data_IF_494771086227
#
_entry.id   IF_494771086227
#
_cell.length_a   1.000
_cell.length_b   1.000
_cell.length_c   1.000
_cell.angle_alpha   90.00
_cell.angle_beta   90.00
_cell.angle_gamma   90.00
#
_symmetry.space_group_name_H-M   'P 1'
#
loop_
_entity.id
_entity.type
_entity.pdbx_description
1 polymer ?
#
# COMPACT_ATOMS: atom_id res chain seq x y z
N UNK A 1 -35.08 73.81 16.27
CA UNK A 1 -34.56 74.42 14.58
C UNK A 1 -33.93 72.69 14.64
N UNK A 2 -34.96 71.99 13.49
CA UNK A 2 -34.67 70.40 12.56
C UNK A 2 -33.71 70.44 11.88
N UNK A 3 -32.47 69.75 12.05
CA UNK A 3 -31.66 68.98 10.83
C UNK A 3 -31.83 67.85 10.72
N UNK A 4 -32.44 67.35 9.82
CA UNK A 4 -32.69 66.21 8.95
C UNK A 4 -31.60 65.76 8.48
N UNK A 5 -31.24 65.12 8.33
CA UNK A 5 -29.57 63.82 7.82
C UNK A 5 -30.39 62.96 7.24
N UNK A 6 -30.47 62.53 5.96
CA UNK A 6 -30.92 61.89 4.55
C UNK A 6 -30.11 60.86 4.35
N UNK A 7 -30.03 59.88 4.85
CA UNK A 7 -29.25 58.39 4.90
C UNK A 7 -28.77 58.17 3.41
N UNK A 8 -28.50 58.00 2.32
CA UNK A 8 -28.01 57.37 1.06
C UNK A 8 -27.85 56.23 1.66
N UNK A 9 -28.36 54.77 1.29
CA UNK A 9 -28.51 53.70 0.93
C UNK A 9 -27.96 53.46 -0.62
N UNK A 10 -26.53 52.99 -0.56
CA UNK A 10 -25.86 52.66 -2.00
C UNK A 10 -25.95 51.39 -2.02
N UNK A 11 -26.56 50.81 -2.60
CA UNK A 11 -26.90 49.26 -3.07
C UNK A 11 -25.83 48.71 -4.02
N UNK A 12 -24.45 48.40 -3.43
CA UNK A 12 -23.69 47.65 -4.49
C UNK A 12 -23.93 46.20 -5.05
N UNK A 13 -24.52 46.39 -6.02
CA UNK A 13 -24.70 45.35 -6.84
C UNK A 13 -23.73 44.55 -7.56
N UNK A 14 -23.01 43.66 -6.38
CA UNK A 14 -21.92 42.62 -6.09
C UNK A 14 -22.64 41.54 -7.39
N UNK A 15 -21.91 41.57 -8.75
CA UNK A 15 -22.47 40.92 -9.28
C UNK A 15 -21.05 39.66 -9.25
N UNK A 16 -21.77 38.65 -8.61
CA UNK A 16 -20.74 37.15 -8.61
C UNK A 16 -20.92 36.55 -10.36
N UNK A 17 -19.55 37.19 -10.82
CA UNK A 17 -19.67 35.98 -12.10
C UNK A 17 -19.32 34.88 -11.54
N UNK A 18 -20.58 33.70 -12.06
CA UNK A 18 -19.88 32.39 -11.76
C UNK A 18 -19.30 32.23 -13.03
N UNK A 19 -17.91 32.20 -12.24
CA UNK A 19 -16.82 31.56 -13.27
C UNK A 19 -17.05 29.80 -13.23
N UNK A 20 -17.29 29.31 -14.00
CA UNK A 20 -17.82 27.61 -14.15
C UNK A 20 -16.31 27.48 -14.03
N UNK A 21 -16.10 26.89 -12.34
CA UNK A 21 -14.82 26.29 -12.05
C UNK A 21 -14.50 25.29 -13.25
N UNK A 22 -13.43 25.54 -14.33
CA UNK A 22 -12.99 24.65 -14.74
C UNK A 22 -12.66 23.30 -13.82
N UNK A 23 -13.17 21.94 -14.24
CA UNK A 23 -13.27 20.74 -13.71
C UNK A 23 -11.54 20.77 -13.57
N UNK A 24 -11.10 19.95 -12.27
CA UNK A 24 -9.49 20.35 -12.45
C UNK A 24 -9.25 19.14 -13.13
N UNK A 25 -8.15 18.89 -13.90
CA UNK A 25 -8.21 17.37 -14.69
C UNK A 25 -6.67 17.02 -14.02
N UNK A 26 -7.14 15.94 -14.16
CA UNK A 26 -5.71 15.10 -13.20
C UNK A 26 -5.06 14.40 -14.38
N UNK A 27 -3.78 13.81 -14.11
CA UNK A 27 -2.83 12.84 -15.03
C UNK A 27 -3.29 11.52 -14.31
N UNK A 28 -2.63 10.68 -14.62
CA UNK A 28 -1.79 9.22 -13.69
C UNK A 28 -0.94 9.85 -12.91
N UNK A 29 -0.10 10.46 -13.18
CA UNK A 29 1.11 10.93 -12.46
C UNK A 29 0.41 11.59 -11.06
N UNK A 30 -0.48 12.81 -10.87
CA UNK A 30 -0.95 13.73 -10.11
C UNK A 30 -1.77 12.35 -9.38
N UNK A 31 -2.14 11.49 -9.88
CA UNK A 31 -3.18 10.37 -8.83
C UNK A 31 -1.62 9.53 -7.90
N UNK A 32 -1.24 9.61 -8.65
CA UNK A 32 -0.06 8.87 -7.89
C UNK A 32 0.88 9.49 -6.67
N UNK A 33 0.94 10.87 -7.09
CA UNK A 33 1.42 11.55 -6.01
C UNK A 33 -0.06 12.18 -5.08
N UNK A 34 -0.91 12.27 -5.15
CA UNK A 34 -2.12 12.04 -4.45
C UNK A 34 -2.39 11.30 -3.35
N UNK A 35 -2.17 10.08 -3.98
CA UNK A 35 -2.17 8.62 -3.03
C UNK A 35 -1.42 8.22 -1.97
N UNK A 36 0.43 8.65 -2.57
CA UNK A 36 1.23 8.56 -1.99
C UNK A 36 1.50 9.92 -0.59
N UNK A 37 0.52 10.76 -0.63
CA UNK A 37 0.18 11.57 0.28
C UNK A 37 -0.49 11.61 1.01
N UNK A 38 -1.75 10.82 0.53
CA UNK A 38 -2.76 10.81 1.71
C UNK A 38 -3.33 9.26 1.85
N UNK A 39 -3.24 8.34 1.08
CA UNK A 39 -3.58 6.95 1.48
C UNK A 39 -2.89 6.40 2.89
N UNK A 40 -3.82 6.28 3.96
CA UNK A 40 -3.25 5.53 5.23
C UNK A 40 -2.25 4.15 5.15
N UNK A 41 -2.51 3.53 4.52
CA UNK A 41 -1.58 2.00 4.15
C UNK A 41 -0.33 2.57 3.97
N UNK A 42 0.33 3.68 3.47
CA UNK A 42 1.57 4.74 2.99
C UNK A 42 1.69 4.83 4.77
N UNK A 43 0.60 6.06 5.38
CA UNK A 43 1.31 6.17 6.32
C UNK A 43 1.58 5.43 7.71
N UNK A 44 0.46 4.18 7.68
CA UNK A 44 0.87 3.04 8.77
C UNK A 44 2.61 2.55 8.41
N UNK A 45 2.58 2.46 6.74
CA UNK A 45 4.26 1.92 6.59
C UNK A 45 4.97 3.04 6.78
N UNK A 46 4.63 3.77 7.04
CA UNK A 46 5.43 5.34 7.32
C UNK A 46 5.95 4.98 9.03
N UNK A 47 4.53 4.80 9.61
CA UNK A 47 4.93 4.85 10.81
C UNK A 47 5.67 3.28 11.73
N UNK A 48 5.87 2.21 10.60
CA UNK A 48 6.66 1.12 11.33
C UNK A 48 7.91 1.80 10.89
N UNK A 49 8.26 2.55 10.17
CA UNK A 49 9.82 3.02 9.94
C UNK A 49 10.03 3.86 11.05
N UNK A 50 8.99 4.66 11.58
CA UNK A 50 9.52 5.34 12.97
C UNK A 50 9.40 4.51 13.72
N UNK A 51 8.71 3.28 14.32
CA UNK A 51 8.89 2.19 15.24
C UNK A 51 10.37 1.71 15.31
N UNK A 52 10.84 1.69 13.80
CA UNK A 52 12.32 0.99 13.58
C UNK A 52 13.51 1.60 13.76
N UNK A 53 13.25 3.36 13.78
CA UNK A 53 14.28 3.82 14.19
C UNK A 53 13.94 3.97 15.82
N UNK A 54 12.87 4.30 16.56
CA UNK A 54 13.07 4.21 17.54
C UNK A 54 13.09 2.81 18.47
N UNK A 55 13.35 1.65 17.64
CA UNK A 55 14.06 0.30 18.12
C UNK A 55 15.59 0.36 18.30
N UNK A 56 16.17 1.21 17.43
CA UNK A 56 17.72 1.45 17.34
C UNK A 56 17.57 2.78 18.48
N UNK A 57 16.90 3.71 18.69
CA UNK A 57 17.31 4.20 19.80
C UNK A 57 17.35 3.80 21.24
N UNK A 58 16.11 2.36 21.51
CA UNK A 58 16.21 1.67 22.83
C UNK A 58 17.40 0.68 22.12
N UNK A 59 17.81 0.20 21.50
CA UNK A 59 19.08 -0.31 21.42
C UNK A 59 20.32 0.20 21.87
N UNK A 60 20.78 1.62 21.72
CA UNK A 60 21.81 2.48 22.43
C UNK A 60 21.31 2.62 23.82
N UNK A 61 19.97 2.26 24.03
CA UNK A 61 20.48 2.43 25.54
C UNK A 61 21.05 1.17 26.46
N UNK A 62 20.92 0.26 25.41
CA UNK A 62 21.82 -1.11 26.48
C UNK A 62 23.20 -0.74 26.22
N UNK A 63 23.46 0.23 25.61
CA UNK A 63 25.59 0.27 25.21
C UNK A 63 25.34 2.06 26.45
N UNK A 64 24.62 2.58 26.44
CA UNK A 64 24.89 3.89 27.69
C UNK A 64 24.97 3.21 29.32
N UNK A 65 25.07 4.00 29.86
CA UNK A 65 25.21 4.07 31.57
C UNK A 65 23.71 4.42 31.64
N UNK A 66 23.43 3.88 32.61
CA UNK A 66 21.69 4.15 33.36
C UNK A 66 22.01 4.19 34.63
N UNK A 67 20.95 5.18 34.80
CA UNK A 67 21.10 5.75 36.37
C UNK A 67 19.55 5.20 36.65
N UNK A 68 19.37 4.63 37.89
CA UNK A 68 18.25 4.05 38.23
C UNK A 68 17.97 4.78 40.19
N UNK A 69 16.88 5.23 39.89
CA UNK A 69 16.71 5.33 41.93
C UNK A 69 16.10 4.50 41.99
N UNK A 70 15.61 4.16 43.02
CA UNK A 70 15.28 3.09 44.01
C UNK A 70 14.58 3.52 45.36
N UNK A 71 13.58 3.53 45.69
CA UNK A 71 13.38 4.40 47.40
C UNK A 71 12.54 2.95 47.82
N UNK A 72 12.28 2.45 48.96
CA UNK A 72 11.57 1.73 50.02
C UNK A 72 11.04 2.20 51.19
N UNK A 73 10.11 1.94 51.90
CA UNK A 73 9.36 1.87 53.28
C UNK A 73 9.15 0.71 53.35
N UNK A 74 9.92 0.10 54.58
CA UNK A 74 9.77 -1.68 54.72
C UNK A 74 9.29 -1.12 56.35
N UNK A 75 8.00 -1.43 56.73
CA UNK A 75 7.37 -2.00 58.65
C UNK A 75 7.21 -3.05 58.93
N UNK A 76 8.06 -3.63 59.87
CA UNK A 76 7.86 -4.98 60.13
C UNK A 76 6.58 -4.75 61.80
N UNK A 77 6.42 -6.29 62.09
CA UNK A 77 5.24 -5.91 63.10
C UNK A 77 6.00 -5.98 64.58
N UNK A 78 7.35 -5.90 64.69
CA UNK A 78 8.27 -6.16 65.75
C UNK A 78 9.59 -6.11 65.58
N UNK A 79 10.15 -5.72 66.67
CA UNK A 79 11.44 -5.45 66.53
C UNK A 79 12.65 -6.94 67.19
N UNK A 80 13.03 -7.66 66.48
CA UNK A 80 14.07 -8.68 66.60
C UNK A 80 15.38 -7.78 67.73
N UNK A 81 15.24 -7.69 69.16
CA UNK A 81 16.12 -7.58 69.89
C UNK A 81 17.22 -8.79 69.66
N UNK A 82 18.22 -8.20 69.77
CA UNK A 82 19.57 -8.94 70.25
C UNK A 82 19.64 -10.08 71.37
N UNK A 83 19.89 -11.03 71.46
CA UNK A 83 20.13 -12.01 72.30
C UNK A 83 21.39 -11.51 73.18
N UNK A 84 21.15 -10.99 74.26
CA UNK A 84 21.86 -10.46 74.89
C UNK A 84 23.24 -9.41 74.75
N UNK A 85 22.74 -8.71 73.43
CA UNK A 85 23.46 -7.67 72.81
C UNK A 85 22.37 -6.41 72.54
N UNK A 86 23.81 -5.15 72.34
CA UNK A 86 23.31 -3.94 72.67
C UNK A 86 22.72 -3.41 71.43
N UNK A 87 22.79 -3.98 69.80
CA UNK A 87 22.45 -3.53 68.96
C UNK A 87 20.54 -4.05 68.03
N UNK A 88 20.32 -3.62 67.97
CA UNK A 88 18.86 -4.06 67.01
C UNK A 88 19.05 -4.46 65.65
N UNK A 89 18.83 -5.46 65.35
CA UNK A 89 19.11 -6.32 63.91
C UNK A 89 17.83 -6.04 63.44
N UNK A 90 16.71 -5.79 63.77
CA UNK A 90 15.37 -5.23 62.90
C UNK A 90 15.16 -3.89 62.95
N UNK A 91 14.87 -2.73 62.91
CA UNK A 91 13.77 -1.93 63.16
C UNK A 91 12.36 -2.32 63.22
N UNK A 92 11.63 -1.45 63.53
CA UNK A 92 9.80 -1.33 63.13
C UNK A 92 9.68 -0.58 62.00
N UNK A 93 10.74 0.24 61.54
CA UNK A 93 10.20 0.81 60.12
C UNK A 93 11.88 1.04 59.67
N UNK A 94 11.85 0.94 58.78
CA UNK A 94 13.27 0.99 57.62
C UNK A 94 13.17 1.84 56.33
N UNK A 95 13.41 2.79 56.02
CA UNK A 95 13.38 4.17 55.13
C UNK A 95 14.69 3.70 54.29
N UNK A 96 14.90 2.77 52.82
CA UNK A 96 15.57 3.16 51.62
C UNK A 96 15.90 3.79 50.52
N UNK A 97 16.42 4.56 50.45
CA UNK A 97 16.71 5.47 48.98
C UNK A 97 17.74 4.90 48.47
N UNK A 98 18.27 4.63 47.23
CA UNK A 98 19.47 4.11 46.45
C UNK A 98 19.36 5.20 44.78
N UNK A 99 20.81 5.49 44.62
CA UNK A 99 21.00 5.87 42.85
C UNK A 99 21.91 5.21 42.67
N UNK A 100 21.85 4.09 41.86
CA UNK A 100 22.88 3.50 40.92
C UNK A 100 22.84 3.42 39.91
N UNK A 101 24.44 4.13 39.30
CA UNK A 101 24.79 4.12 37.88
C UNK A 101 25.09 2.57 37.60
N UNK A 102 24.79 1.99 35.99
CA UNK A 102 24.88 0.82 35.99
C UNK A 102 25.55 1.18 34.46
N UNK A 103 27.20 0.51 33.74
CA UNK A 103 27.73 0.42 32.50
C UNK A 103 28.07 -0.67 32.17
N UNK A 104 27.54 -1.35 31.23
CA UNK A 104 27.61 -2.50 30.67
C UNK A 104 28.96 -2.19 30.12
N UNK A 105 30.32 -2.97 30.31
CA UNK A 105 31.52 -3.08 30.00
C UNK A 105 32.17 -4.29 28.96
N UNK A 106 31.47 -5.64 28.91
CA UNK A 106 31.23 -6.60 28.49
C UNK A 106 29.96 -7.45 28.73
N UNK A 107 29.35 -7.60 27.59
CA UNK A 107 28.08 -8.52 27.59
C UNK A 107 28.13 -9.52 27.02
N UNK A 108 29.12 -10.21 26.53
CA UNK A 108 29.43 -11.29 25.16
C UNK A 108 29.33 -10.56 23.82
N UNK A 109 28.96 -9.65 23.56
CA UNK A 109 28.95 -9.47 22.46
C UNK A 109 27.17 -9.08 22.15
N UNK A 110 26.39 -9.13 23.12
CA UNK A 110 24.85 -9.02 23.05
C UNK A 110 24.26 -8.08 22.60
N UNK A 111 25.08 -6.81 22.89
CA UNK A 111 24.76 -5.49 23.35
C UNK A 111 24.56 -5.10 21.78
N UNK A 112 26.09 -5.27 21.26
CA UNK A 112 26.64 -4.69 20.33
C UNK A 112 25.84 -5.42 18.62
N UNK A 113 25.87 -6.75 19.45
CA UNK A 113 24.65 -7.78 18.32
C UNK A 113 23.23 -6.84 17.95
N UNK A 114 22.87 -6.72 19.00
CA UNK A 114 21.33 -6.26 19.06
C UNK A 114 20.95 -4.97 18.72
N UNK A 115 22.29 -3.75 18.40
CA UNK A 115 22.28 -2.87 17.83
C UNK A 115 22.11 -2.93 16.65
N UNK A 116 23.29 -3.68 15.79
CA UNK A 116 23.23 -3.82 14.35
C UNK A 116 21.95 -4.65 13.85
N UNK A 117 21.35 -5.37 14.55
CA UNK A 117 20.06 -6.24 14.29
C UNK A 117 19.02 -5.27 14.26
N UNK A 118 18.95 -4.20 15.38
CA UNK A 118 17.60 -2.93 15.10
C UNK A 118 18.68 -1.87 13.64
N UNK A 119 19.62 -1.73 13.95
CA UNK A 119 20.07 -0.85 12.38
C UNK A 119 19.33 -1.68 10.72
N UNK A 120 20.00 -3.02 10.86
CA UNK A 120 19.28 -4.06 9.85
C UNK A 120 17.76 -3.86 9.58
N UNK A 121 16.98 -3.78 10.95
CA UNK A 121 15.87 -4.09 10.81
C UNK A 121 14.86 -2.96 10.43
N UNK A 122 15.76 -1.17 10.67
CA UNK A 122 15.61 -0.07 10.19
C UNK A 122 15.60 -0.20 8.55
N UNK A 123 16.71 -0.42 8.52
CA UNK A 123 16.97 -0.64 6.57
C UNK A 123 16.10 -1.57 5.65
N UNK A 124 15.74 -2.74 6.49
CA UNK A 124 14.59 -3.51 5.95
C UNK A 124 13.18 -2.85 6.03
N UNK A 125 12.92 -2.66 7.15
CA UNK A 125 11.52 -1.64 6.86
C UNK A 125 11.63 -0.20 5.94
N UNK A 126 12.29 0.68 5.70
CA UNK A 126 12.55 1.21 4.73
C UNK A 126 12.51 0.21 3.32
N UNK A 127 12.63 -0.53 2.90
CA UNK A 127 12.36 -1.39 2.01
C UNK A 127 11.26 -1.77 1.72
N UNK A 128 10.32 -2.25 3.15
CA UNK A 128 9.29 -2.52 2.89
C UNK A 128 8.12 -1.54 2.78
N UNK A 129 8.55 -0.09 3.47
CA UNK A 129 7.98 0.85 2.44
C UNK A 129 7.73 1.57 1.04
N UNK A 130 9.21 1.13 0.69
CA UNK A 130 9.63 1.45 -0.66
C UNK A 130 8.27 0.53 -1.57
N UNK A 131 8.34 -0.95 -1.17
CA UNK A 131 8.18 -1.72 -2.01
C UNK A 131 6.18 -1.48 -1.93
N UNK A 132 5.93 -1.15 -0.67
CA UNK A 132 4.22 -0.57 -0.47
C UNK A 132 3.94 0.50 -0.85
N UNK A 133 4.90 1.49 -1.25
CA UNK A 133 4.57 2.65 -2.11
C UNK A 133 4.59 1.97 -3.91
N UNK A 134 5.29 1.38 -4.06
CA UNK A 134 4.86 0.20 -5.46
C UNK A 134 3.62 -0.54 -6.13
N UNK A 135 3.64 -1.25 -5.02
CA UNK A 135 1.74 -1.74 -5.10
C UNK A 135 0.53 -0.97 -4.89
N UNK A 136 0.37 0.69 -3.79
CA UNK A 136 -0.08 1.37 -3.93
C UNK A 136 0.02 2.06 -5.43
N UNK A 137 0.96 2.40 -5.85
CA UNK A 137 1.52 2.80 -7.51
C UNK A 137 0.44 2.04 -8.69
N UNK A 138 0.69 0.68 -7.89
CA UNK A 138 -0.22 0.06 -9.01
C UNK A 138 -1.63 -0.35 -9.02
N UNK A 139 -2.04 -0.21 -7.33
CA UNK A 139 -3.61 -0.33 -7.13
C UNK A 139 -4.39 1.19 -7.80
N UNK A 140 -3.35 2.28 -7.96
CA UNK A 140 -4.34 3.20 -8.42
C UNK A 140 -4.03 3.69 -9.52
N UNK A 141 -2.89 3.21 -10.22
CA UNK A 141 -3.11 2.66 -11.67
C UNK A 141 -4.29 1.90 -12.15
N UNK A 142 -4.71 0.73 -11.59
CA UNK A 142 -5.60 -0.02 -11.89
C UNK A 142 -7.03 0.62 -12.00
N UNK A 143 -7.23 1.41 -10.75
CA UNK A 143 -8.16 2.42 -10.55
C UNK A 143 -8.50 3.31 -11.85
N UNK A 144 -7.30 3.91 -11.66
CA UNK A 144 -7.41 5.39 -12.19
C UNK A 144 -7.80 4.80 -14.21
N UNK A 145 -6.98 3.48 -14.73
CA UNK A 145 -7.32 3.31 -16.19
C UNK A 145 -9.24 2.42 -16.12
N UNK A 146 -9.41 2.11 -14.93
CA UNK A 146 -11.00 1.80 -14.76
C UNK A 146 -11.63 2.84 -15.03
N UNK A 147 -11.04 4.09 -14.82
CA UNK A 147 -12.39 5.12 -14.80
C UNK A 147 -11.85 5.62 -16.45
N UNK A 148 -10.75 5.59 -17.49
CA UNK A 148 -10.49 5.59 -18.53
C UNK A 148 -11.13 5.19 -19.29
N UNK A 149 -11.34 3.55 -18.78
CA UNK A 149 -12.26 2.74 -19.46
C UNK A 149 -13.87 2.80 -19.45
N UNK A 150 -14.22 3.08 -18.36
CA UNK A 150 -15.52 3.34 -18.04
C UNK A 150 -16.37 4.96 -19.08
N UNK A 151 -15.21 5.77 -19.02
CA UNK A 151 -15.16 7.08 -20.04
C UNK A 151 -15.24 6.54 -21.32
N UNK A 152 -14.41 5.40 -21.92
CA UNK A 152 -14.45 5.18 -23.68
C UNK A 152 -15.50 4.26 -23.40
N UNK A 153 -16.55 3.48 -22.80
CA UNK A 153 -17.54 2.91 -22.31
C UNK A 153 -18.68 3.69 -22.76
N UNK A 154 -18.65 4.65 -22.05
CA UNK A 154 -19.95 5.54 -22.16
C UNK A 154 -19.94 6.29 -24.17
N UNK A 155 -18.77 6.38 -24.50
CA UNK A 155 -18.84 6.74 -25.19
C UNK A 155 -19.46 5.71 -26.64
N UNK A 156 -18.95 4.17 -26.60
CA UNK A 156 -19.26 3.78 -27.38
C UNK A 156 -20.48 3.04 -27.01
N UNK A 157 -21.29 3.08 -26.05
CA UNK A 157 -22.76 2.91 -25.51
C UNK A 157 -23.69 3.80 -26.10
N UNK A 158 -23.32 5.46 -26.39
CA UNK A 158 -23.62 6.51 -26.55
C UNK A 158 -24.03 6.79 -27.91
N UNK A 159 -22.53 6.18 -28.72
CA UNK A 159 -23.04 6.01 -30.21
C UNK A 159 -23.69 4.49 -30.52
N UNK A 160 -23.87 3.91 -30.15
CA UNK A 160 -24.81 2.73 -30.42
C UNK A 160 -25.94 2.53 -30.40
N UNK A 161 -26.47 3.15 -29.18
CA UNK A 161 -27.61 4.06 -29.02
C UNK A 161 -28.15 4.96 -29.94
N UNK A 162 -27.35 6.03 -30.86
CA UNK A 162 -27.77 6.77 -31.43
C UNK A 162 -27.93 6.22 -33.17
N UNK A 163 -27.25 5.45 -33.13
CA UNK A 163 -27.35 4.07 -34.53
C UNK A 163 -28.37 3.43 -34.32
N UNK A 164 -28.77 2.87 -32.89
CA UNK A 164 -30.17 2.48 -32.81
C UNK A 164 -31.46 2.89 -33.39
N UNK A 165 -31.28 4.17 -32.69
CA UNK A 165 -32.35 5.54 -32.93
C UNK A 165 -32.49 6.08 -34.48
N UNK A 166 -31.35 6.18 -35.04
CA UNK A 166 -31.71 6.04 -36.44
C UNK A 166 -32.17 4.29 -37.28
N UNK A 167 -31.78 3.76 -36.90
CA UNK A 167 -32.54 2.47 -37.79
C UNK A 167 -33.39 2.69 -37.44
N UNK A 168 -34.19 2.73 -35.96
CA UNK A 168 -35.61 2.54 -35.67
C UNK A 168 -36.26 3.94 -36.66
N UNK A 169 -35.93 5.19 -36.51
CA UNK A 169 -36.53 6.19 -37.66
C UNK A 169 -36.46 5.60 -39.05
N UNK A 170 -36.09 4.60 -39.83
CA UNK A 170 -35.89 3.90 -40.79
C UNK A 170 -36.59 2.84 -40.90
N UNK A 171 -36.94 2.04 -39.91
CA UNK A 171 -37.99 0.91 -40.02
C UNK A 171 -39.47 1.43 -39.38
N UNK A 172 -39.45 2.92 -38.78
CA UNK A 172 -40.65 3.41 -38.63
C UNK A 172 -41.24 3.94 -39.93
N UNK A 173 -40.87 4.73 -41.02
CA UNK A 173 -41.07 5.12 -42.39
C UNK A 173 -41.38 4.19 -42.94
N UNK A 174 -40.80 2.86 -43.12
CA UNK A 174 -41.02 1.43 -43.92
C UNK A 174 -42.34 1.13 -43.68
N UNK A 175 -42.38 0.86 -41.89
CA UNK A 175 -43.60 0.33 -41.79
C UNK A 175 -45.00 1.55 -41.94
N UNK A 176 -44.83 2.46 -42.17
CA UNK A 176 -45.65 3.50 -42.81
C UNK A 176 -46.17 3.48 -43.73
N UNK A 177 -45.32 2.81 -44.68
CA UNK A 177 -45.38 3.47 -45.95
C UNK A 177 -46.03 1.94 -47.10
N UNK A 178 -45.70 0.45 -45.94
CA UNK A 178 -45.99 -0.94 -46.18
C UNK A 178 -46.67 -1.37 -44.88
N UNK A 179 -48.18 -1.18 -44.54
CA UNK A 179 -48.23 -1.96 -43.31
C UNK A 179 -48.22 -3.64 -43.57
N UNK A 180 -47.64 -4.17 -43.42
CA UNK A 180 -47.25 -5.72 -43.24
C UNK A 180 -47.36 -6.49 -41.95
N UNK A 181 -47.43 -7.43 -41.68
CA UNK A 181 -46.98 -8.09 -39.99
C UNK A 181 -45.68 -8.09 -40.18
N UNK A 182 -44.91 -8.37 -41.20
CA UNK A 182 -43.51 -8.34 -40.71
C UNK A 182 -43.08 -6.65 -40.78
N UNK A 183 -43.54 -5.64 -41.34
CA UNK A 183 -42.62 -4.79 -40.92
C UNK A 183 -43.19 -4.22 -39.76
N UNK A 184 -44.42 -4.31 -38.82
CA UNK A 184 -44.61 -4.16 -37.52
C UNK A 184 -43.57 -5.07 -36.63
N UNK A 185 -43.57 -6.30 -37.14
CA UNK A 185 -42.64 -7.09 -36.17
C UNK A 185 -41.03 -6.52 -36.25
N UNK A 186 -40.59 -5.84 -37.44
CA UNK A 186 -39.21 -5.02 -37.35
C UNK A 186 -39.17 -4.34 -36.81
N UNK A 187 -40.49 -3.45 -36.22
CA UNK A 187 -40.70 -1.61 -35.71
C UNK A 187 -40.43 -2.07 -34.20
N UNK A 188 -41.24 -3.02 -33.68
CA UNK A 188 -41.25 -3.61 -32.33
C UNK A 188 -39.93 -4.24 -31.78
N UNK A 189 -38.73 -5.04 -32.76
CA UNK A 189 -37.59 -5.40 -32.79
C UNK A 189 -36.66 -4.26 -32.30
N UNK A 190 -36.84 -3.34 -33.68
CA UNK A 190 -36.20 -1.81 -33.22
C UNK A 190 -36.56 -1.48 -32.17
N UNK A 191 -37.70 -1.03 -31.71
CA UNK A 191 -38.01 -0.61 -30.48
C UNK A 191 -37.59 -0.82 -29.03
N UNK A 192 -37.18 -2.35 -28.75
CA UNK A 192 -36.34 -3.38 -27.87
C UNK A 192 -35.17 -2.80 -27.79
N UNK A 193 -34.69 -2.43 -29.04
CA UNK A 193 -33.14 -2.66 -29.12
C UNK A 193 -32.85 -1.25 -28.70
N UNK A 194 -33.53 0.14 -28.84
CA UNK A 194 -33.24 1.61 -28.48
C UNK A 194 -33.07 1.32 -26.90
N UNK A 195 -34.21 0.57 -26.61
CA UNK A 195 -34.49 0.59 -25.21
C UNK A 195 -33.01 -0.59 -24.35
N UNK A 196 -32.25 -1.66 -25.20
CA UNK A 196 -31.50 -2.04 -24.70
C UNK A 196 -30.44 -1.23 -24.58
N UNK A 197 -29.71 -0.54 -25.79
CA UNK A 197 -28.84 0.24 -26.09
C UNK A 197 -28.81 1.29 -24.92
N UNK A 198 -30.14 2.09 -24.47
CA UNK A 198 -30.34 2.88 -23.21
C UNK A 198 -29.88 1.92 -22.07
N UNK A 199 -30.39 0.77 -21.61
CA UNK A 199 -30.02 -0.05 -20.43
C UNK A 199 -28.38 0.20 -20.62
N UNK A 200 -27.64 -0.11 -21.97
CA UNK A 200 -26.81 -0.25 -21.66
C UNK A 200 -25.62 0.98 -21.37
N UNK A 201 -26.30 2.32 -21.77
CA UNK A 201 -25.72 3.66 -21.53
C UNK A 201 -25.55 3.68 -19.68
N UNK A 202 -27.05 3.44 -19.46
CA UNK A 202 -27.42 4.08 -17.76
C UNK A 202 -26.38 2.94 -17.32
N UNK A 203 -25.73 1.41 -17.42
CA UNK A 203 -24.77 0.75 -16.78
C UNK A 203 -23.73 1.17 -17.39
N UNK A 204 -22.99 1.68 -17.98
CA UNK A 204 -22.09 2.48 -18.11
C UNK A 204 -22.07 3.74 -17.65
N UNK A 205 -22.85 4.58 -17.44
CA UNK A 205 -22.78 5.80 -16.30
C UNK A 205 -22.32 5.17 -14.88
N UNK A 206 -23.33 4.55 -14.78
CA UNK A 206 -23.22 3.83 -13.48
C UNK A 206 -21.82 3.32 -12.85
N UNK A 207 -21.24 2.71 -13.68
CA UNK A 207 -19.76 2.38 -14.08
C UNK A 207 -18.91 3.04 -13.80
N UNK A 208 -19.09 4.26 -14.48
CA UNK A 208 -17.88 5.42 -14.29
C UNK A 208 -17.88 5.99 -13.01
N UNK A 209 -19.23 6.21 -12.53
CA UNK A 209 -19.35 6.28 -11.09
C UNK A 209 -18.65 5.79 -9.95
N UNK A 210 -18.95 4.65 -10.35
CA UNK A 210 -18.18 3.61 -9.38
C UNK A 210 -16.79 3.34 -9.30
N UNK A 211 -16.28 3.75 -10.89
CA UNK A 211 -14.75 3.47 -10.95
C UNK A 211 -14.63 4.97 -10.45
N UNK A 212 -15.34 6.44 -10.10
CA UNK A 212 -14.65 7.51 -9.54
C UNK A 212 -14.67 7.41 -8.27
N UNK A 213 -15.94 6.77 -7.47
CA UNK A 213 -15.56 6.68 -6.11
C UNK A 213 -14.38 5.71 -5.73
N UNK A 214 -13.81 4.38 -6.21
CA UNK A 214 -13.11 3.47 -6.02
C UNK A 214 -11.64 4.67 -6.42
N UNK A 215 -11.45 5.41 -7.14
CA UNK A 215 -9.96 6.27 -7.70
C UNK A 215 -10.00 7.10 -6.32
N UNK A 216 -11.18 7.83 -5.78
CA UNK A 216 -11.22 8.91 -4.87
C UNK A 216 -11.23 8.40 -3.37
N UNK A 217 -11.50 6.90 -3.20
CA UNK A 217 -11.12 6.31 -1.94
C UNK A 217 -9.53 5.79 -1.96
N UNK A 218 -8.67 5.99 -2.54
CA UNK A 218 -6.81 6.12 -2.76
C UNK A 218 -6.91 7.29 -2.96
N UNK A 219 -6.85 7.95 -4.04
CA UNK A 219 -6.34 9.22 -4.00
C UNK A 219 -6.70 10.76 -3.11
N UNK A 220 -7.99 10.55 -2.49
CA UNK A 220 -8.67 11.78 -2.32
C UNK A 220 -9.57 12.89 -2.88
N UNK A 221 -8.49 12.24 -4.46
CA UNK A 221 -9.01 13.80 -5.25
C UNK A 221 -10.98 13.65 -5.54
N UNK A 222 -11.25 14.92 -5.78
CA UNK A 222 -12.71 15.19 -6.02
C UNK A 222 -13.33 14.30 -6.87
N UNK A 223 -14.60 13.11 -6.38
CA UNK A 223 -15.24 12.68 -7.75
C UNK A 223 -15.62 13.16 -8.85
N UNK A 224 -15.73 14.71 -8.95
CA UNK A 224 -16.09 15.23 -10.69
C UNK A 224 -14.98 15.81 -11.48
N UNK A 225 -13.56 15.11 -10.71
CA UNK A 225 -12.62 15.22 -11.41
C UNK A 225 -12.57 14.99 -13.20
N UNK A 226 -12.12 15.62 -14.05
CA UNK A 226 -11.23 14.76 -15.05
C UNK A 226 -10.06 14.34 -15.35
N UNK A 227 -10.20 13.25 -15.96
CA UNK A 227 -8.77 12.28 -16.13
C UNK A 227 -8.76 12.13 -17.35
N UNK A 228 -7.14 11.96 -17.50
CA UNK A 228 -6.63 12.38 -19.10
C UNK A 228 -6.23 11.03 -19.19
N UNK A 229 -6.44 10.10 -20.55
CA UNK A 229 -5.90 9.09 -20.68
C UNK A 229 -4.10 9.34 -20.84
N UNK A 230 -3.25 8.20 -20.49
CA UNK A 230 -1.93 8.45 -20.45
C UNK A 230 -1.21 8.31 -21.90
N UNK A 231 -0.08 8.81 -22.01
CA UNK A 231 0.51 8.03 -23.60
C UNK A 231 1.01 6.66 -23.18
N UNK A 232 0.53 6.28 -24.52
CA UNK A 232 0.64 4.75 -24.33
C UNK A 232 2.17 4.44 -23.93
N UNK A 233 2.65 3.63 -23.12
CA UNK A 233 3.65 2.64 -22.55
C UNK A 233 4.50 2.03 -23.46
N UNK A 234 5.68 2.40 -23.61
CA UNK A 234 6.23 1.52 -24.95
C UNK A 234 6.17 -0.22 -24.52
N UNK A 235 6.35 -1.12 -24.69
CA UNK A 235 6.83 -3.05 -24.83
C UNK A 235 8.17 -2.87 -23.86
N UNK A 236 7.85 -3.09 -22.73
CA UNK A 236 9.05 -3.98 -22.50
C UNK A 236 9.92 -4.59 -23.26
N UNK A 237 11.63 -4.10 -23.49
CA UNK A 237 12.54 -4.42 -24.40
C UNK A 237 13.51 -5.74 -23.59
N UNK A 238 13.95 -6.91 -23.76
CA UNK A 238 14.72 -7.95 -23.19
C UNK A 238 14.27 -9.34 -23.23
N UNK A 239 14.92 -10.15 -22.90
CA UNK A 239 14.57 -11.91 -22.40
C UNK A 239 14.51 -11.93 -21.06
N UNK A 240 13.33 -12.88 -21.03
CA UNK A 240 12.72 -13.13 -19.42
C UNK A 240 14.06 -13.55 -18.73
N UNK A 241 15.12 -13.92 -18.83
CA UNK A 241 16.18 -13.80 -17.87
C UNK A 241 16.64 -12.71 -17.65
N UNK A 242 17.04 -11.57 -18.33
CA UNK A 242 17.41 -10.45 -18.10
C UNK A 242 16.83 -9.45 -17.20
N UNK A 243 15.35 -9.78 -17.57
CA UNK A 243 14.16 -9.38 -16.56
C UNK A 243 13.89 -9.88 -14.89
N UNK A 244 14.19 -11.08 -15.16
CA UNK A 244 14.46 -11.71 -13.71
C UNK A 244 15.86 -11.58 -12.72
N UNK A 245 16.80 -10.91 -13.27
CA UNK A 245 18.11 -10.15 -13.45
C UNK A 245 17.89 -8.94 -12.66
N UNK A 246 17.39 -8.02 -13.52
CA UNK A 246 16.43 -7.11 -12.87
C UNK A 246 15.75 -6.68 -11.99
N UNK A 247 14.60 -7.91 -11.44
CA UNK A 247 13.39 -8.23 -10.88
C UNK A 247 14.66 -7.85 -9.19
N UNK A 248 15.46 -9.34 -9.05
CA UNK A 248 16.45 -9.62 -8.11
C UNK A 248 17.02 -8.67 -7.56
N UNK A 249 17.49 -7.50 -8.63
CA UNK A 249 18.55 -6.39 -8.03
C UNK A 249 17.55 -5.27 -7.74
N UNK A 250 16.15 -5.01 -8.26
CA UNK A 250 15.63 -3.67 -7.75
C UNK A 250 14.73 -3.92 -7.43
N UNK A 251 13.88 -4.81 -6.79
CA UNK A 251 12.65 -5.33 -5.72
C UNK A 251 13.15 -5.20 -4.61
N UNK A 252 12.51 -4.12 -3.71
CA UNK A 252 12.42 -3.46 -2.56
C UNK A 252 12.50 -4.48 -1.37
N UNK A 253 11.13 -5.92 -1.36
CA UNK A 253 10.88 -6.84 -1.09
C UNK A 253 11.80 -8.26 -1.06
N UNK A 254 12.50 -8.35 -1.76
CA UNK A 254 13.78 -9.18 -1.88
C UNK A 254 14.65 -8.80 -1.34
N UNK A 255 15.21 -6.88 -1.42
CA UNK A 255 16.22 -6.63 -0.68
C UNK A 255 15.79 -6.28 1.08
N UNK A 256 15.04 -6.52 1.14
CA UNK A 256 13.92 -6.47 2.66
C UNK A 256 14.52 -7.97 3.38
N UNK A 257 13.91 -8.89 2.26
CA UNK A 257 14.39 -10.14 3.09
C UNK A 257 15.48 -10.63 2.97
N UNK A 258 16.46 -10.22 2.46
CA UNK A 258 17.90 -10.14 2.49
C UNK A 258 18.48 -9.57 3.99
N UNK A 259 17.98 -8.63 4.16
CA UNK A 259 18.00 -7.63 5.53
C UNK A 259 17.55 -8.96 6.64
N UNK A 260 16.60 -9.50 6.50
CA UNK A 260 15.72 -9.94 7.63
C UNK A 260 17.03 -11.06 7.86
N UNK A 261 17.16 -12.01 7.01
CA UNK A 261 18.36 -13.15 7.31
C UNK A 261 19.67 -12.83 7.84
N UNK A 262 19.84 -11.26 7.71
CA UNK A 262 21.21 -10.64 8.24
C UNK A 262 20.55 -10.73 9.89
N UNK A 263 19.57 -9.93 10.00
CA UNK A 263 18.79 -9.86 11.48
C UNK A 263 18.97 -10.76 12.08
N UNK A 264 18.19 -11.97 11.66
CA UNK A 264 18.24 -13.65 12.02
C UNK A 264 19.79 -14.16 12.47
N UNK A 265 20.65 -13.82 11.81
CA UNK A 265 22.02 -14.50 12.36
C UNK A 265 22.29 -13.58 13.30
N UNK A 266 21.90 -12.28 13.62
CA UNK A 266 22.22 -11.32 14.64
C UNK A 266 21.36 -12.01 15.97
N UNK A 267 20.49 -12.75 15.57
CA UNK A 267 20.06 -13.15 16.99
C UNK A 267 20.95 -14.07 16.90
N UNK A 268 21.43 -14.81 16.49
CA UNK A 268 22.13 -16.13 16.78
C UNK A 268 23.35 -15.35 17.63
N UNK A 269 23.69 -14.56 17.03
CA UNK A 269 25.12 -13.99 17.77
C UNK A 269 24.58 -13.71 19.34
N UNK A 270 23.17 -13.02 18.98
CA UNK A 270 22.87 -12.46 20.74
C UNK A 270 22.63 -13.52 21.73
N UNK A 271 22.12 -14.91 21.67
CA UNK A 271 21.50 -16.07 22.22
C UNK A 271 22.71 -17.01 22.36
N UNK A 272 24.19 -16.89 21.31
CA UNK A 272 25.08 -17.07 22.14
C UNK A 272 26.32 -16.12 23.42
N UNK A 273 25.81 -14.62 22.99
CA UNK A 273 26.26 -14.16 23.61
C UNK A 273 25.82 -14.37 25.01
N UNK A 274 24.83 -15.43 25.52
CA UNK A 274 24.73 -15.32 26.85
C UNK A 274 25.43 -16.77 27.22
N UNK A 275 26.15 -17.39 26.74
CA UNK A 275 27.32 -17.92 27.41
C UNK A 275 28.44 -18.01 27.58
N UNK A 276 28.51 -15.94 27.51
CA UNK A 276 29.50 -15.15 27.75
C UNK A 276 29.95 -15.05 29.07
N UNK A 277 31.22 -14.02 29.86
CA UNK A 277 31.15 -13.54 30.81
C UNK A 277 30.78 -12.10 30.32
N UNK A 278 29.99 -11.47 31.54
CA UNK A 278 28.68 -10.15 31.79
C UNK A 278 30.10 -9.50 32.33
N UNK A 279 30.38 -8.24 32.46
CA UNK A 279 30.59 -7.30 32.95
C UNK A 279 30.12 -5.81 32.92
N UNK A 280 30.14 -5.54 34.43
CA UNK A 280 29.34 -4.37 34.27
C UNK A 280 30.02 -3.09 35.64
N UNK A 281 30.51 -1.95 35.30
CA UNK A 281 30.67 -1.24 36.28
C UNK A 281 29.16 -0.79 36.88
N UNK A 282 29.46 -0.46 38.18
CA UNK A 282 28.33 0.36 38.88
C UNK A 282 28.80 1.29 39.77
N UNK A 283 28.13 2.37 40.63
CA UNK A 283 28.91 2.94 41.21
C UNK A 283 27.37 3.94 41.13
N UNK A 284 27.32 3.84 42.88
CA UNK A 284 26.09 4.51 43.83
C UNK A 284 25.66 4.89 44.87
N UNK A 285 24.79 5.48 45.49
CA UNK A 285 24.66 6.17 46.60
C UNK A 285 23.38 5.61 46.91
N UNK A 286 23.58 5.42 48.41
CA UNK A 286 22.60 4.59 49.45
C UNK A 286 22.43 5.32 50.14
N UNK A 287 21.03 5.59 50.82
CA UNK A 287 20.70 6.54 52.31
C UNK A 287 19.75 5.27 52.94
N UNK A 288 20.09 5.30 54.13
CA UNK A 288 19.44 3.97 54.96
C UNK A 288 18.87 4.94 56.34
N UNK A 289 17.52 4.56 56.54
CA UNK A 289 16.89 4.97 57.90
C UNK A 289 16.05 4.79 58.40
N UNK A 290 16.53 4.23 59.85
CA UNK A 290 15.90 3.31 60.40
C UNK A 290 15.10 3.82 61.57
N UNK A 291 13.47 3.39 62.22
CA UNK A 291 13.23 3.51 63.51
C UNK A 291 12.99 2.23 64.02
N UNK A 292 13.30 2.47 65.56
CA UNK A 292 14.44 2.59 65.63
C UNK A 292 15.71 2.72 65.33
N UNK A 293 16.52 3.54 65.36
CA UNK A 293 17.96 3.50 64.57
C UNK A 293 18.64 2.38 64.73
N UNK A 294 19.36 1.73 63.63
CA UNK A 294 20.43 1.04 63.70
C UNK A 294 21.94 1.73 63.16
N UNK A 295 22.94 0.60 63.43
CA UNK A 295 24.35 0.66 62.92
C UNK A 295 24.24 1.09 61.44
N UNK A 296 23.34 0.29 60.76
CA UNK A 296 23.38 0.75 59.44
C UNK A 296 22.76 1.50 58.65
N UNK A 297 22.25 2.67 59.82
CA UNK A 297 21.94 4.02 59.12
C UNK A 297 22.87 5.07 58.45
N UNK A 298 22.91 5.46 57.42
CA UNK A 298 23.85 5.75 57.03
C UNK A 298 23.63 6.10 55.29
N UNK A 299 24.11 7.40 54.63
CA UNK A 299 24.70 7.60 53.56
C UNK A 299 26.08 7.16 53.20
N UNK A 300 25.91 5.82 52.15
CA UNK A 300 26.91 5.53 51.40
C UNK A 300 27.14 5.62 49.94
N UNK A 301 28.38 5.41 49.58
CA UNK A 301 28.85 5.62 47.93
C UNK A 301 29.41 4.63 48.48
N UNK A 302 29.50 3.97 46.71
CA UNK A 302 30.11 2.58 46.68
C UNK A 302 30.94 2.96 44.91
N UNK A 303 31.77 1.99 44.72
CA UNK A 303 31.66 1.46 43.01
C UNK A 303 32.55 0.22 43.00
N UNK A 304 32.16 -0.46 41.90
CA UNK A 304 32.52 -1.20 41.51
C UNK A 304 32.46 -2.03 40.33
N UNK A 305 32.64 -3.21 40.25
CA UNK A 305 33.08 -3.94 39.00
C UNK A 305 32.11 -5.31 39.05
N UNK A 306 30.96 -6.03 38.49
CA UNK A 306 30.33 -6.95 38.88
C UNK A 306 30.64 -8.00 37.53
N UNK A 307 31.56 -8.81 37.92
CA UNK A 307 31.34 -10.11 36.69
C UNK A 307 30.18 -11.17 37.06
N UNK A 308 29.59 -11.78 35.90
CA UNK A 308 28.60 -12.67 36.09
C UNK A 308 29.00 -13.77 34.70
N UNK A 309 29.32 -15.14 35.43
CA UNK A 309 29.28 -15.96 34.79
C UNK A 309 28.57 -17.10 34.80
N UNK A 310 27.38 -17.49 33.58
CA UNK A 310 26.77 -18.41 33.55
C UNK A 310 27.63 -20.17 33.79
N UNK A 311 27.22 -20.84 35.10
CA UNK A 311 28.36 -21.86 34.80
C UNK A 311 27.29 -23.08 33.88
N UNK A 312 26.15 -23.48 34.72
CA UNK A 312 25.01 -24.38 34.11
C UNK A 312 23.50 -23.42 34.75
N UNK A 313 22.75 -23.70 33.61
CA UNK A 313 21.46 -23.22 33.55
C UNK A 313 20.80 -24.13 33.05
N UNK A 314 20.77 -25.46 33.15
CA UNK A 314 19.91 -26.52 32.76
C UNK A 314 19.58 -27.06 31.45
N UNK A 315 20.71 -26.88 30.84
CA UNK A 315 20.45 -26.71 29.17
C UNK A 315 19.98 -25.28 28.57
N UNK A 316 19.25 -24.48 28.70
CA UNK A 316 18.48 -23.69 28.49
C UNK A 316 19.29 -22.64 27.69
N UNK A 317 20.30 -22.15 27.68
CA UNK A 317 21.06 -21.80 26.72
C UNK A 317 21.24 -22.70 25.32
N UNK A 318 21.60 -23.77 25.49
CA UNK A 318 21.95 -24.58 24.44
C UNK A 318 20.89 -24.73 23.58
N UNK A 319 19.08 -24.97 24.08
CA UNK A 319 18.70 -24.80 23.45
C UNK A 319 18.06 -23.58 22.95
N UNK A 320 18.10 -22.61 23.21
CA UNK A 320 17.73 -21.39 22.51
C UNK A 320 18.70 -20.55 21.70
N UNK A 321 20.13 -21.36 21.21
CA UNK A 321 20.71 -21.09 20.24
C UNK A 321 20.16 -22.06 19.32
N UNK A 322 19.65 -23.40 19.65
CA UNK A 322 18.89 -23.91 18.49
C UNK A 322 18.32 -23.72 17.97
N UNK A 323 17.06 -22.63 18.91
CA UNK A 323 16.20 -22.41 18.26
C UNK A 323 16.51 -21.07 17.59
N UNK A 324 17.49 -20.35 17.72
CA UNK A 324 17.71 -19.38 17.08
C UNK A 324 18.34 -19.71 15.14
N UNK A 325 19.11 -20.37 16.12
CA UNK A 325 19.77 -21.34 14.21
C UNK A 325 18.59 -21.63 13.82
N UNK A 326 17.68 -22.47 14.03
CA UNK A 326 16.38 -22.61 13.60
C UNK A 326 15.62 -21.45 13.02
N UNK A 327 15.58 -20.83 13.59
CA UNK A 327 14.72 -19.09 12.92
C UNK A 327 15.69 -18.92 11.87
N UNK A 328 17.04 -18.77 12.30
CA UNK A 328 17.50 -18.15 10.61
C UNK A 328 17.44 -19.10 9.60
N UNK A 329 17.39 -21.02 9.54
CA UNK A 329 16.92 -21.43 8.64
C UNK A 329 16.15 -20.86 7.87
N UNK A 330 14.74 -20.69 8.88
CA UNK A 330 13.41 -20.58 8.25
C UNK A 330 13.62 -19.34 7.45
N UNK A 331 14.14 -18.58 7.80
CA UNK A 331 14.07 -16.90 7.33
C UNK A 331 15.08 -17.26 5.86
N UNK A 332 15.93 -17.96 5.79
CA UNK A 332 16.97 -17.96 4.57
C UNK A 332 16.04 -18.88 3.46
N UNK A 333 15.24 -19.94 3.91
CA UNK A 333 14.68 -20.59 3.11
C UNK A 333 13.60 -19.78 2.75
N UNK A 334 12.90 -18.91 3.31
CA UNK A 334 11.71 -18.02 3.47
C UNK A 334 12.11 -16.97 2.43
N UNK A 335 14.17 -16.55 1.93
CA UNK A 335 14.26 -15.97 1.59
C UNK A 335 14.10 -16.54 -0.37
N UNK A 336 14.61 -17.21 -0.15
CA UNK A 336 14.85 -18.41 -1.25
C UNK A 336 13.60 -18.98 -1.98
N UNK A 337 12.20 -18.52 -1.22
CA UNK A 337 11.09 -19.22 -1.97
C UNK A 337 10.34 -17.94 -2.32
N UNK A 338 10.69 -16.66 -1.80
CA UNK A 338 10.46 -15.73 -2.69
C UNK A 338 11.24 -14.93 -3.80
N UNK A 339 12.60 -15.61 -3.27
CA UNK A 339 13.03 -15.36 -4.77
C UNK A 339 12.65 -15.89 -6.00
N UNK A 340 12.30 -17.15 -5.52
CA UNK A 340 11.46 -18.20 -6.67
C UNK A 340 10.20 -17.55 -7.56
N UNK A 341 9.52 -17.30 -5.90
CA UNK A 341 8.27 -16.61 -6.67
C UNK A 341 8.26 -15.23 -7.57
N UNK A 342 8.92 -14.38 -7.00
CA UNK A 342 9.94 -13.39 -8.05
C UNK A 342 10.13 -13.88 -9.16
N UNK A 343 10.48 -14.94 -9.42
CA UNK A 343 11.27 -15.04 -11.20
C UNK A 343 9.72 -15.60 -11.48
N UNK A 344 8.90 -16.09 -11.04
CA UNK A 344 7.83 -16.89 -11.28
C UNK A 344 7.15 -15.77 -11.91
N UNK A 345 6.26 -14.64 -11.14
CA UNK A 345 5.55 -13.46 -11.16
C UNK A 345 6.31 -12.67 -12.35
N UNK A 346 7.66 -12.66 -12.42
CA UNK A 346 8.30 -11.64 -13.37
C UNK A 346 8.08 -12.81 -14.61
N UNK A 347 7.72 -14.19 -14.77
CA UNK A 347 7.83 -15.11 -16.65
C UNK A 347 6.19 -14.73 -16.65
N UNK A 348 5.29 -14.97 -15.54
CA UNK A 348 4.08 -14.48 -15.88
C UNK A 348 3.26 -13.15 -16.03
N UNK A 349 3.78 -12.06 -15.47
CA UNK A 349 4.17 -10.75 -15.71
C UNK A 349 4.52 -10.60 -17.40
N UNK A 350 5.73 -11.44 -18.14
CA UNK A 350 5.99 -11.05 -19.25
C UNK A 350 4.94 -11.85 -20.30
N UNK A 351 4.81 -12.85 -20.00
CA UNK A 351 4.09 -13.76 -21.21
C UNK A 351 2.53 -12.62 -20.98
N UNK A 352 1.87 -12.55 -20.24
CA UNK A 352 0.49 -11.52 -19.99
C UNK A 352 0.91 -10.51 -20.86
N UNK A 353 2.06 -9.70 -20.91
CA UNK A 353 1.79 -8.94 -21.84
C UNK A 353 2.28 -8.95 -23.14
N UNK A 354 2.57 -10.08 -23.67
CA UNK A 354 2.45 -10.84 -25.35
C UNK A 354 1.56 -11.14 -25.64
N UNK A 355 0.73 -11.58 -24.56
CA UNK A 355 -0.74 -12.56 -24.75
C UNK A 355 -1.72 -10.99 -25.03
N UNK A 356 -1.87 -10.23 -23.95
CA UNK A 356 -2.30 -9.01 -24.53
C UNK A 356 -2.25 -8.12 -25.41
N UNK A 357 -0.81 -8.33 -25.96
CA UNK A 357 -0.12 -7.52 -26.84
C UNK A 357 -1.48 -7.92 -28.35
N UNK A 358 -0.79 -9.34 -28.48
CA UNK A 358 -1.48 -9.97 -29.40
C UNK A 358 -2.88 -10.11 -29.60
N UNK A 359 -3.58 -9.90 -28.35
CA UNK A 359 -5.34 -9.71 -28.02
C UNK A 359 -5.22 -8.55 -28.91
N UNK A 360 -4.84 -7.35 -28.36
CA UNK A 360 -4.47 -5.82 -29.11
C UNK A 360 -5.36 -5.76 -30.11
N UNK A 361 -3.51 -6.42 -30.76
CA UNK A 361 -3.54 -6.46 -32.50
C UNK A 361 -4.69 -7.39 -33.41
N UNK A 362 -5.30 -8.36 -32.02
CA UNK A 362 -6.39 -8.99 -32.89
C UNK A 362 -8.15 -8.38 -32.86
N UNK A 363 -8.04 -7.43 -31.67
CA UNK A 363 -8.94 -6.94 -31.23
C UNK A 363 -9.51 -5.32 -32.67
N UNK A 364 -8.50 -5.11 -32.54
CA UNK A 364 -8.16 -3.54 -34.05
C UNK A 364 -9.01 -4.48 -35.07
N UNK A 365 -8.17 -5.91 -35.24
CA UNK A 365 -8.49 -6.00 -36.86
C UNK A 365 -10.01 -6.63 -36.77
N UNK A 366 -11.01 -7.18 -35.41
CA UNK A 366 -12.23 -7.45 -35.33
C UNK A 366 -12.95 -6.26 -35.57
N UNK A 367 -12.60 -5.18 -34.86
CA UNK A 367 -13.26 -3.59 -35.18
C UNK A 367 -12.98 -3.25 -36.37
N UNK A 368 -12.35 -2.96 -37.01
CA UNK A 368 -12.40 -2.81 -38.71
C UNK A 368 -13.15 -3.56 -39.47
N UNK A 369 -12.93 -4.91 -39.73
CA UNK A 369 -14.18 -5.93 -40.10
C UNK A 369 -15.50 -5.83 -39.88
N UNK A 370 -15.90 -5.25 -37.70
CA UNK A 370 -17.14 -5.49 -38.01
C UNK A 370 -17.83 -3.82 -37.84
N UNK A 371 -16.87 -3.20 -38.20
CA UNK A 371 -17.00 -1.54 -38.59
C UNK A 371 -17.31 -1.59 -40.21
N UNK A 372 -16.50 -1.88 -40.98
CA UNK A 372 -16.56 -2.39 -42.43
C UNK A 372 -18.19 -2.95 -43.09
N UNK A 373 -18.33 -4.19 -42.00
CA UNK A 373 -19.40 -4.79 -41.97
C UNK A 373 -20.77 -3.98 -42.17
N UNK A 374 -20.82 -3.17 -40.67
CA UNK A 374 -21.80 -2.40 -40.55
C UNK A 374 -22.13 -1.40 -41.34
N UNK A 375 -20.96 -0.60 -42.31
CA UNK A 375 -21.06 0.26 -43.03
C UNK A 375 -21.46 -0.11 -44.10
N UNK A 376 -21.51 -1.31 -44.80
CA UNK A 376 -21.72 -2.08 -45.65
C UNK A 376 -23.41 -2.52 -45.95
N UNK A 377 -23.72 -3.06 -44.68
CA UNK A 377 -25.09 -3.16 -44.65
C UNK A 377 -25.97 -1.90 -44.30
N UNK A 378 -25.54 -0.88 -43.84
CA UNK A 378 -26.61 -0.15 -43.37
C UNK A 378 -27.04 0.60 -44.56
N UNK A 379 -25.20 0.39 -45.39
CA UNK A 379 -25.85 1.34 -47.11
C UNK A 379 -27.10 0.20 -47.36
N UNK A 380 -26.67 -1.04 -47.60
CA UNK A 380 -27.64 -1.70 -48.21
C UNK A 380 -29.28 -1.62 -47.69
N UNK A 381 -28.84 -1.78 -46.20
CA UNK A 381 -30.55 -1.33 -45.81
C UNK A 381 -31.25 0.31 -46.46
N UNK A 382 -30.85 1.19 -46.23
CA UNK A 382 -30.76 2.35 -46.84
C UNK A 382 -31.32 2.20 -48.12
N UNK A 383 -31.30 1.22 -49.23
CA UNK A 383 -30.96 0.95 -50.50
C UNK A 383 -31.92 0.07 -50.53
N UNK A 384 -33.06 -0.34 -49.89
CA UNK A 384 -34.21 -1.63 -49.39
C UNK A 384 -33.71 -2.71 -49.70
N UNK A 385 -32.39 -3.21 -49.86
CA UNK A 385 -31.50 -4.13 -50.25
C UNK A 385 -30.99 -5.16 -49.58
N UNK A 386 -31.58 -4.85 -48.17
CA UNK A 386 -30.83 -5.73 -46.64
C UNK A 386 -31.92 -5.47 -45.96
N UNK A 387 -32.17 -6.91 -45.26
CA UNK A 387 -32.98 -6.93 -44.16
C UNK A 387 -32.77 -6.08 -43.19
N UNK A 388 -33.43 -5.59 -42.44
CA UNK A 388 -33.11 -4.83 -40.91
C UNK A 388 -32.93 -5.97 -40.32
N UNK A 389 -33.30 -7.33 -39.96
CA UNK A 389 -32.36 -7.99 -39.55
C UNK A 389 -31.13 -8.07 -39.23
N UNK A 390 -30.44 -7.55 -40.41
CA UNK A 390 -28.73 -7.55 -40.90
C UNK A 390 -28.19 -6.13 -40.30
N UNK A 391 -29.47 -5.26 -40.06
CA UNK A 391 -28.40 -4.00 -39.72
C UNK A 391 -28.35 -4.39 -37.87
N UNK A 392 -28.88 -5.12 -37.22
CA UNK A 392 -28.92 -5.07 -35.97
C UNK A 392 -27.89 -6.51 -35.70
N UNK A 393 -27.74 -7.45 -36.37
CA UNK A 393 -26.58 -8.31 -36.02
C UNK A 393 -25.34 -7.43 -36.48
N UNK A 394 -25.10 -6.58 -37.32
CA UNK A 394 -24.07 -6.17 -37.72
C UNK A 394 -23.77 -5.17 -36.77
N UNK A 395 -24.46 -3.88 -36.46
CA UNK A 395 -24.50 -3.65 -35.04
C UNK A 395 -23.97 -4.03 -33.51
N UNK A 396 -24.55 -5.02 -33.40
CA UNK A 396 -24.22 -6.23 -32.38
C UNK A 396 -22.63 -6.63 -32.29
N UNK A 397 -22.69 -6.80 -33.48
CA UNK A 397 -20.89 -7.10 -33.49
C UNK A 397 -20.24 -5.74 -33.66
N UNK A 398 -20.51 -4.78 -33.90
CA UNK A 398 -19.77 -3.55 -34.07
C UNK A 398 -19.43 -3.23 -32.61
N UNK A 399 -20.56 -3.05 -31.70
CA UNK A 399 -20.75 -2.43 -30.25
C UNK A 399 -20.19 -3.77 -29.70
N UNK A 400 -19.94 -4.95 -30.08
CA UNK A 400 -19.10 -6.11 -29.08
C UNK A 400 -17.86 -5.65 -29.43
N UNK A 401 -17.26 -5.41 -30.77
CA UNK A 401 -16.10 -5.29 -30.82
C UNK A 401 -15.45 -3.74 -30.65
N UNK A 402 -15.80 -3.15 -30.64
CA UNK A 402 -15.48 -1.70 -30.01
C UNK A 402 -15.36 -1.64 -28.70
N UNK A 403 -15.67 -2.49 -27.61
CA UNK A 403 -15.96 -3.21 -26.13
C UNK A 403 -14.51 -3.92 -26.16
N UNK A 404 -14.52 -4.59 -26.89
CA UNK A 404 -13.43 -5.44 -27.00
C UNK A 404 -11.97 -4.82 -27.21
N UNK A 405 -12.04 -4.02 -28.26
CA UNK A 405 -11.02 -2.76 -28.55
C UNK A 405 -10.49 -2.26 -27.39
N UNK A 406 -11.35 -1.13 -26.39
CA UNK A 406 -11.31 -0.43 -25.74
C UNK A 406 -10.77 -1.18 -24.56
N UNK A 407 -10.84 -2.64 -23.75
CA UNK A 407 -10.89 -3.37 -23.04
C UNK A 407 -8.94 -3.99 -23.32
N UNK A 408 -9.30 -4.22 -24.62
CA UNK A 408 -7.62 -4.83 -25.08
C UNK A 408 -6.37 -3.51 -24.84
N UNK A 409 -7.16 -2.60 -25.32
CA UNK A 409 -6.28 -1.29 -25.27
C UNK A 409 -5.86 -0.91 -23.94
N UNK A 410 -6.74 -1.03 -22.97
CA UNK A 410 -6.50 -0.78 -21.30
C UNK A 410 -5.41 -1.75 -20.73
N UNK A 411 -5.95 -3.03 -21.15
CA UNK A 411 -5.45 -4.30 -20.24
C UNK A 411 -3.61 -4.11 -20.91
N UNK A 412 -3.21 -3.95 -22.04
CA UNK A 412 -1.88 -3.40 -22.33
C UNK A 412 -1.39 -2.45 -21.90
N UNK A 413 -1.80 -1.20 -21.24
CA UNK A 413 -1.56 -0.34 -20.55
C UNK A 413 -0.93 -1.19 -19.11
N UNK A 414 -2.24 -1.54 -18.72
CA UNK A 414 -2.04 -2.30 -17.06
C UNK A 414 -0.88 -3.55 -17.30
N UNK A 415 -1.01 -4.13 -18.43
CA UNK A 415 -0.18 -5.72 -18.39
C UNK A 415 1.45 -4.99 -18.06
N UNK A 416 2.01 -3.81 -18.77
CA UNK A 416 2.83 -3.35 -19.00
C UNK A 416 3.41 -2.74 -17.71
N UNK A 417 2.60 -2.06 -16.60
CA UNK A 417 2.74 -1.81 -15.67
C UNK A 417 2.84 -2.66 -14.41
N UNK A 418 1.98 -3.90 -14.48
CA UNK A 418 2.48 -4.99 -13.98
C UNK A 418 3.52 -5.08 -14.30
N UNK A 419 4.31 -5.54 -14.97
CA UNK A 419 5.65 -5.94 -15.86
C UNK A 419 6.64 -4.91 -14.93
N UNK A 420 6.61 -3.86 -14.82
CA UNK A 420 7.43 -2.89 -14.22
C UNK A 420 7.50 -3.12 -13.06
N UNK A 421 5.59 -3.47 -11.68
CA UNK A 421 6.12 -3.17 -10.67
C UNK A 421 6.97 -4.92 -10.05
N UNK A 422 6.34 -5.94 -11.04
CA UNK A 422 7.01 -7.07 -11.12
C UNK A 422 8.51 -7.35 -10.73
N UNK A 423 9.09 -5.87 -11.85
CA UNK A 423 10.28 -5.84 -11.87
C UNK A 423 11.25 -4.74 -10.92
N UNK A 424 10.29 -4.38 -9.78
CA UNK A 424 10.50 -3.28 -8.90
C UNK A 424 10.81 -1.90 -9.24
N UNK A 425 10.39 -1.90 -10.48
CA UNK A 425 10.95 -0.12 -11.34
C UNK A 425 9.81 0.33 -11.39
N UNK A 426 8.45 -0.03 -11.43
CA UNK A 426 7.46 1.42 -11.36
C UNK A 426 7.80 2.65 -10.51
N UNK A 427 7.50 3.83 -11.20
CA UNK A 427 7.84 5.08 -9.82
C UNK A 427 9.17 4.85 -10.47
N UNK A 428 10.46 4.16 -10.67
CA UNK A 428 11.55 4.42 -10.80
C UNK A 428 12.10 4.92 -11.87
N UNK A 429 12.76 6.15 -11.99
CA UNK A 429 13.77 6.35 -13.41
C UNK A 429 14.59 5.92 -13.47
N UNK A 430 14.87 4.43 -14.43
CA UNK A 430 15.59 3.52 -14.66
C UNK A 430 16.27 4.34 -16.33
#
# INVERSE_FOLDING_TARGET
MNKRLGSIVILLAVSVSAMAAEQPVYTLQDSYDAALRSYEGIKISEENVVQADSRVDQAWTYVYPRLTAYGSYTRYNDTLPPNGGAFLFQPLGQTQASLVLTQPLYTGGRTLAALRAAKTMQESSRSDLTATKQDIMLTVADAYYAVIKAQKIIGVSRDSLERMERHKKVTEREASTRRSKMNVSALLRANSLVEQARINLILAEDGLKIAHQQLALLTRLPENSTFVEPAPLPLPQGTVESLKETALKYRDDYASSKLNTQVAKEYVTITQGGHYPQVYAEAGLRYQDSSPSTLMDATTYYGGVRLQIPIFEGGLMKAEVSEARSKQRQTELSSVLLKRNIETEVQEAYINCQTVNAVLETAKRQFEYAKGNFDTVESLFAEGLAPSLSVIDAQQALFLAERELTAATIGQQLAILRLQKSLGVLGKKV
#
